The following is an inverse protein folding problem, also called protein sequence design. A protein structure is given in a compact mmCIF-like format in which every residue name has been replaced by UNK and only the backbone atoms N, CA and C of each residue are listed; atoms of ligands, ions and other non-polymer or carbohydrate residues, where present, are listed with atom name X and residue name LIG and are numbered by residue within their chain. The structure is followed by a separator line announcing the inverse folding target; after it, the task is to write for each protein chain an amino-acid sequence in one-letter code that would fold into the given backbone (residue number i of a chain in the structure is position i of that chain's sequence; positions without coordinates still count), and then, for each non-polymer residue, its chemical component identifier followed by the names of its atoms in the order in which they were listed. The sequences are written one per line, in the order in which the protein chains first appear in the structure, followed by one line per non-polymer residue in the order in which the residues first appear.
data_IF_021923909001
#
_entry.id   IF_021923909001
#
_cell.length_a   1.000
_cell.length_b   1.000
_cell.length_c   1.000
_cell.angle_alpha   90.00
_cell.angle_beta   90.00
_cell.angle_gamma   90.00
#
_symmetry.space_group_name_H-M   'P 1'
#
loop_
_entity.id
_entity.type
_entity.pdbx_description
1 polymer ?
#
# COMPACT_ATOMS: atom_id res chain seq x y z
N UNK A 1 -6.22 35.61 -9.84
CA UNK A 1 -6.72 34.29 -10.49
C UNK A 1 -5.69 33.37 -9.46
N UNK A 2 -5.20 32.71 -8.51
CA UNK A 2 -4.05 31.85 -7.70
C UNK A 2 -4.49 30.66 -7.58
N UNK A 3 -4.80 30.06 -8.77
CA UNK A 3 -4.98 28.52 -8.65
C UNK A 3 -4.53 27.45 -7.93
N UNK A 4 -5.07 27.20 -7.06
CA UNK A 4 -4.17 26.07 -5.99
C UNK A 4 -4.17 24.70 -6.79
N UNK A 5 -4.13 24.44 -7.92
CA UNK A 5 -4.82 22.98 -8.27
C UNK A 5 -3.03 22.29 -8.69
N UNK A 6 -2.66 22.85 -8.55
CA UNK A 6 -0.74 22.55 -8.89
C UNK A 6 -0.59 21.90 -7.72
N UNK A 7 -0.98 21.77 -6.66
CA UNK A 7 0.15 20.57 -5.16
C UNK A 7 -0.87 19.65 -4.72
N UNK A 8 -0.32 18.43 -5.54
CA UNK A 8 -1.04 17.20 -5.12
C UNK A 8 -0.02 15.78 -5.83
N UNK A 9 1.41 16.37 -6.04
CA UNK A 9 2.54 15.62 -6.52
C UNK A 9 3.71 15.23 -5.15
N UNK A 10 2.06 14.64 -4.15
CA UNK A 10 3.05 14.41 -3.12
C UNK A 10 3.69 13.20 -2.51
N UNK A 11 5.05 13.20 -3.21
CA UNK A 11 5.57 11.51 -2.38
C UNK A 11 5.84 11.81 -1.71
N UNK A 12 5.95 11.01 -0.68
CA UNK A 12 6.01 10.67 1.11
C UNK A 12 6.78 9.65 0.77
N UNK A 13 8.56 9.75 1.12
CA UNK A 13 9.13 8.61 1.06
C UNK A 13 8.92 8.34 2.38
N UNK A 14 8.54 6.58 2.89
CA UNK A 14 8.57 6.17 4.54
C UNK A 14 9.90 5.49 4.39
N UNK A 15 10.86 5.48 5.78
CA UNK A 15 12.27 5.12 5.77
C UNK A 15 11.99 4.68 7.23
N UNK A 16 12.82 3.51 7.00
CA UNK A 16 12.51 2.26 8.64
C UNK A 16 12.84 2.83 9.85
N UNK A 17 11.79 2.80 10.86
CA UNK A 17 11.67 3.07 12.39
C UNK A 17 11.78 4.66 12.86
N UNK A 18 10.23 5.07 12.14
CA UNK A 18 9.94 6.33 12.89
C UNK A 18 8.22 6.20 12.51
N UNK A 19 7.64 6.02 13.84
CA UNK A 19 6.15 6.07 14.20
C UNK A 19 5.89 8.04 14.08
N UNK A 20 4.73 8.35 12.93
CA UNK A 20 4.71 9.50 12.66
C UNK A 20 3.78 10.57 13.39
N UNK A 21 3.41 10.21 14.76
CA UNK A 21 2.88 11.18 15.60
C UNK A 21 3.74 11.95 17.05
N UNK A 22 5.42 11.30 16.87
CA UNK A 22 6.00 11.56 18.02
C UNK A 22 6.28 13.14 18.10
N UNK A 23 6.27 13.73 17.09
CA UNK A 23 6.97 15.27 16.74
C UNK A 23 6.32 16.02 15.89
N UNK A 24 5.22 16.43 15.46
CA UNK A 24 4.56 17.57 14.91
C UNK A 24 3.10 17.70 14.98
N UNK A 25 2.29 17.37 16.09
CA UNK A 25 0.70 18.13 15.57
C UNK A 25 0.32 19.49 17.49
N UNK A 26 1.15 20.11 16.88
CA UNK A 26 0.50 21.47 17.76
C UNK A 26 -0.52 21.81 16.83
N UNK A 27 -1.45 21.38 17.47
CA UNK A 27 -2.41 21.93 16.55
C UNK A 27 -3.36 23.16 17.69
N UNK A 28 -3.21 24.35 17.75
CA UNK A 28 -3.24 24.94 18.51
C UNK A 28 -4.88 24.87 18.94
N UNK A 29 -5.29 25.04 19.98
CA UNK A 29 -6.80 24.83 20.53
C UNK A 29 -7.25 26.05 20.89
N UNK A 30 -7.03 26.96 19.28
CA UNK A 30 -8.37 28.36 19.86
C UNK A 30 -9.47 27.54 19.92
N UNK A 31 -9.97 28.12 21.00
CA UNK A 31 -11.58 27.95 21.19
C UNK A 31 -12.41 28.53 20.39
N UNK A 32 -13.34 28.16 19.80
CA UNK A 32 -14.51 29.01 19.16
C UNK A 32 -15.61 28.03 19.51
N UNK A 33 -16.68 28.55 20.21
CA UNK A 33 -17.78 28.40 20.95
C UNK A 33 -18.31 28.31 19.47
N UNK A 34 -19.40 27.66 19.29
CA UNK A 34 -20.26 27.61 18.16
C UNK A 34 -20.46 26.27 17.21
N UNK A 35 -21.45 25.86 16.96
CA UNK A 35 -22.22 24.77 16.47
C UNK A 35 -21.95 24.04 15.91
N UNK A 36 -22.80 22.88 15.97
CA UNK A 36 -22.77 21.37 15.48
C UNK A 36 -22.75 21.05 14.40
N UNK A 37 -21.26 20.57 13.72
CA UNK A 37 -21.28 20.00 12.52
C UNK A 37 -20.96 18.89 12.65
N UNK A 38 -22.08 18.02 12.61
CA UNK A 38 -21.50 16.47 12.22
C UNK A 38 -20.47 16.70 11.00
N UNK A 39 -18.71 15.97 11.66
CA UNK A 39 -17.98 16.18 11.15
C UNK A 39 -18.17 14.98 10.31
N UNK A 40 -18.46 14.41 9.03
CA UNK A 40 -18.54 13.16 8.41
C UNK A 40 -17.01 13.07 8.16
N UNK A 41 -16.40 12.20 8.99
CA UNK A 41 -15.69 11.02 8.59
C UNK A 41 -15.53 10.48 7.25
N UNK A 42 -15.01 11.23 6.23
CA UNK A 42 -14.85 10.46 5.37
C UNK A 42 -13.71 8.78 5.61
N UNK A 43 -14.67 7.77 4.96
CA UNK A 43 -14.00 6.70 5.06
C UNK A 43 -12.51 6.79 4.65
N UNK A 44 -11.26 6.73 4.74
CA UNK A 44 -10.25 6.78 3.83
C UNK A 44 -10.03 5.25 3.70
N UNK A 45 -9.73 5.45 2.02
CA UNK A 45 -9.34 4.01 1.47
C UNK A 45 -7.75 3.91 0.82
N UNK A 46 -7.01 2.93 1.19
CA UNK A 46 -5.95 2.71 1.16
C UNK A 46 -5.96 1.48 0.11
N UNK A 47 -4.32 1.47 -1.00
CA UNK A 47 -4.47 0.59 -1.94
C UNK A 47 -2.73 0.33 -1.75
N UNK A 48 -2.49 -1.69 -1.67
CA UNK A 48 -1.30 -2.07 -2.30
C UNK A 48 -1.16 -2.90 -2.60
N UNK A 49 -0.04 -3.72 -2.88
CA UNK A 49 -0.30 -4.93 -3.65
C UNK A 49 1.25 -5.39 -3.33
N UNK A 50 1.51 -6.69 -3.89
CA UNK A 50 2.69 -7.96 -3.76
C UNK A 50 2.29 -9.27 -4.13
N UNK A 51 3.03 -9.77 -4.02
CA UNK A 51 3.27 -11.35 -4.17
C UNK A 51 2.98 -11.97 -3.13
N UNK A 52 3.65 -12.00 -2.18
CA UNK A 52 3.28 -12.53 -0.36
C UNK A 52 3.95 -13.81 -0.55
N UNK A 53 4.58 -14.34 -1.28
CA UNK A 53 4.90 -15.44 -1.34
C UNK A 53 5.50 -15.82 -0.01
N UNK A 54 6.74 -15.36 0.20
CA UNK A 54 6.95 -15.31 1.50
C UNK A 54 6.95 -14.08 2.49
N UNK A 55 6.05 -14.42 3.52
CA UNK A 55 5.68 -13.56 4.80
C UNK A 55 6.53 -13.01 5.63
N UNK A 56 7.58 -12.64 4.91
CA UNK A 56 8.71 -11.94 5.48
C UNK A 56 8.40 -10.83 6.58
N UNK A 57 9.61 -9.77 7.34
CA UNK A 57 9.46 -8.83 7.90
C UNK A 57 9.25 -7.72 6.79
N UNK A 58 9.19 -7.50 5.79
CA UNK A 58 9.43 -6.84 5.05
C UNK A 58 7.87 -6.62 4.64
N UNK A 59 7.26 -7.54 3.86
CA UNK A 59 5.99 -7.85 3.63
C UNK A 59 5.16 -7.62 5.17
N UNK A 60 5.28 -7.93 6.29
CA UNK A 60 4.47 -7.85 7.73
C UNK A 60 4.51 -6.17 7.78
N UNK A 61 5.67 -5.38 7.83
CA UNK A 61 5.61 -3.62 8.06
C UNK A 61 5.00 -3.38 7.01
N UNK A 62 4.98 -3.65 5.65
CA UNK A 62 4.35 -2.94 4.49
C UNK A 62 2.98 -3.40 4.66
N UNK A 63 2.46 -4.39 4.86
CA UNK A 63 0.90 -4.60 5.09
C UNK A 63 0.31 -3.85 6.66
N UNK A 64 1.17 -3.83 7.52
CA UNK A 64 0.80 -3.22 8.87
C UNK A 64 0.80 -1.44 8.36
N UNK A 65 1.29 -1.21 7.25
CA UNK A 65 1.95 0.91 7.05
C UNK A 65 0.61 0.60 6.43
N UNK A 66 0.01 -0.42 5.34
CA UNK A 66 -1.39 0.34 4.59
C UNK A 66 -2.21 0.00 5.34
N UNK A 67 -2.45 -0.56 6.74
CA UNK A 67 -3.67 -0.40 7.51
C UNK A 67 -3.69 0.42 8.51
N UNK A 68 -2.41 1.43 8.99
CA UNK A 68 -2.08 2.65 9.47
C UNK A 68 -2.73 4.17 8.70
N UNK A 69 -2.88 3.85 7.56
CA UNK A 69 -3.09 4.92 6.47
C UNK A 69 -4.26 5.07 6.43
N UNK A 70 -5.47 4.14 6.64
CA UNK A 70 -6.70 3.35 5.97
C UNK A 70 -7.77 3.36 6.78
N UNK A 71 -9.06 3.68 6.78
CA UNK A 71 -10.24 2.81 7.63
C UNK A 71 -9.84 1.27 6.80
N UNK A 72 -10.30 1.48 5.48
CA UNK A 72 -10.41 0.33 4.73
C UNK A 72 -9.50 0.31 3.22
N UNK A 73 -9.04 -0.76 3.08
CA UNK A 73 -7.40 -1.27 2.22
C UNK A 73 -8.31 -2.77 1.02
N UNK A 74 -7.75 -1.73 -0.36
CA UNK A 74 -7.84 -2.84 -1.25
C UNK A 74 -6.18 -3.73 -1.48
N UNK A 75 -6.30 -4.79 -1.56
CA UNK A 75 -5.07 -5.27 -1.34
C UNK A 75 -5.12 -6.40 -2.53
N UNK A 76 -4.16 -6.01 -3.70
CA UNK A 76 -3.75 -6.91 -4.71
C UNK A 76 -2.54 -8.09 -4.33
N UNK A 77 -3.42 -9.03 -4.72
CA UNK A 77 -1.96 -10.47 -4.73
C UNK A 77 -1.89 -10.71 -6.16
N UNK A 78 -0.72 -10.82 -6.76
CA UNK A 78 -0.49 -11.53 -8.09
C UNK A 78 -0.96 -12.96 -8.07
N UNK A 79 -1.30 -12.81 -9.47
CA UNK A 79 -1.42 -14.09 -9.57
C UNK A 79 -0.66 -15.27 -9.60
N UNK A 80 -0.93 -16.52 -9.97
CA UNK A 80 0.34 -17.40 -10.22
C UNK A 80 1.15 -17.41 -11.22
N UNK A 81 0.60 -17.21 -12.15
CA UNK A 81 1.35 -16.57 -14.39
C UNK A 81 1.81 -15.28 -14.12
N UNK A 82 1.31 -14.56 -13.14
CA UNK A 82 1.85 -13.21 -13.12
C UNK A 82 2.89 -13.54 -11.92
N UNK A 83 3.03 -13.98 -11.07
CA UNK A 83 3.70 -14.53 -10.01
C UNK A 83 4.88 -15.21 -10.83
N UNK A 84 4.72 -16.09 -11.41
CA UNK A 84 5.57 -17.03 -12.44
C UNK A 84 6.69 -16.24 -13.06
N UNK A 85 6.06 -15.70 -14.00
CA UNK A 85 6.60 -14.37 -15.06
C UNK A 85 7.57 -13.49 -14.45
N UNK A 86 7.23 -12.80 -13.21
CA UNK A 86 8.05 -12.42 -12.33
C UNK A 86 9.32 -12.62 -11.30
N UNK A 87 9.19 -14.22 -10.74
CA UNK A 87 9.93 -14.77 -10.17
C UNK A 87 10.83 -15.83 -10.71
N UNK A 88 12.13 -16.07 -10.74
CA UNK A 88 13.24 -16.84 -10.69
C UNK A 88 12.88 -18.37 -9.86
N UNK A 89 11.99 -18.44 -9.25
CA UNK A 89 11.89 -19.73 -8.59
C UNK A 89 9.96 -19.97 -8.27
N UNK A 90 9.38 -21.19 -8.18
CA UNK A 90 8.72 -21.75 -8.06
C UNK A 90 7.63 -20.70 -6.74
N UNK A 91 6.92 -19.86 -7.20
CA UNK A 91 5.76 -19.52 -6.08
C UNK A 91 5.18 -20.40 -5.66
N UNK A 92 5.21 -20.14 -4.34
CA UNK A 92 3.36 -20.81 -3.71
C UNK A 92 2.04 -20.22 -4.58
N UNK A 93 1.18 -21.18 -4.70
CA UNK A 93 -0.13 -21.04 -5.05
C UNK A 93 -0.92 -20.39 -4.35
N UNK A 94 -1.44 -19.81 -5.68
CA UNK A 94 -2.20 -18.39 -5.24
C UNK A 94 -3.18 -18.24 -3.76
N UNK A 95 -4.03 -19.13 -3.72
CA UNK A 95 -4.61 -19.83 -2.63
C UNK A 95 -4.29 -19.85 -1.68
N UNK A 96 -2.65 -20.56 -1.26
CA UNK A 96 -2.32 -20.44 0.03
C UNK A 96 -1.56 -19.20 0.28
N UNK A 97 -0.96 -18.37 -0.63
CA UNK A 97 -0.21 -16.96 -0.28
C UNK A 97 -1.13 -16.01 0.23
N UNK A 98 -2.85 -15.71 -0.28
CA UNK A 98 -3.50 -15.41 0.20
C UNK A 98 -4.29 -15.74 1.45
N UNK A 99 -4.21 -17.18 2.24
CA UNK A 99 -4.76 -18.17 3.11
C UNK A 99 -3.80 -17.52 4.35
N UNK A 100 -2.09 -17.46 3.72
CA UNK A 100 -1.62 -17.07 4.60
C UNK A 100 -1.45 -15.19 5.26
N UNK A 101 -1.54 -14.76 4.35
CA UNK A 101 -1.88 -13.23 4.22
C UNK A 101 -2.62 -12.86 4.88
N UNK A 102 -4.26 -13.45 4.93
CA UNK A 102 -5.98 -13.06 5.64
C UNK A 102 -5.37 -13.43 7.33
N UNK A 103 -4.21 -14.44 7.89
CA UNK A 103 -3.77 -15.27 8.45
C UNK A 103 -3.34 -14.18 9.42
N UNK A 104 -2.29 -13.56 8.77
CA UNK A 104 -1.63 -12.79 9.60
C UNK A 104 -2.09 -11.50 9.84
N UNK A 105 -2.80 -10.88 8.96
CA UNK A 105 -4.28 -9.63 8.84
C UNK A 105 -4.88 -9.52 10.12
N UNK A 106 -5.57 -11.12 10.44
CA UNK A 106 -6.56 -11.18 11.54
C UNK A 106 -5.95 -11.44 12.63
N UNK A 107 -5.21 -12.68 12.65
CA UNK A 107 -4.73 -13.31 13.79
C UNK A 107 -3.78 -12.22 14.62
N UNK A 108 -2.91 -11.65 13.52
CA UNK A 108 -1.64 -10.85 13.93
C UNK A 108 -1.44 -8.80 14.15
N UNK A 109 -2.42 -8.72 13.16
CA UNK A 109 -2.92 -7.34 13.29
C UNK A 109 -4.12 -7.01 13.63
N UNK A 110 -5.30 -8.14 14.47
CA UNK A 110 -6.27 -7.75 14.95
C UNK A 110 -7.10 -7.12 14.07
N UNK A 111 -6.89 -7.05 12.51
CA UNK A 111 -8.16 -6.86 11.60
C UNK A 111 -9.40 -7.45 11.23
N UNK A 112 -10.78 -7.06 11.65
CA UNK A 112 -11.71 -7.24 10.89
C UNK A 112 -11.60 -7.74 9.16
N UNK A 113 -12.29 -8.79 9.38
CA UNK A 113 -12.23 -8.72 7.59
C UNK A 113 -13.03 -8.41 6.47
N UNK A 114 -13.62 -7.75 7.49
CA UNK A 114 -14.61 -6.16 6.38
C UNK A 114 -13.79 -4.88 6.30
N UNK A 115 -12.52 -4.85 7.28
CA UNK A 115 -11.45 -2.91 6.74
C UNK A 115 -10.84 -4.02 5.42
N UNK A 116 -10.86 -4.71 4.98
CA UNK A 116 -10.25 -5.30 3.50
C UNK A 116 -10.86 -5.93 2.63
N UNK A 117 -10.32 -5.92 1.05
CA UNK A 117 -10.65 -6.83 0.24
C UNK A 117 -9.51 -6.90 -0.43
N UNK A 118 -9.17 -8.49 -0.94
CA UNK A 118 -8.32 -8.44 -1.66
C UNK A 118 -8.38 -9.47 -3.20
N UNK A 119 -8.08 -8.37 -3.85
CA UNK A 119 -8.12 -8.91 -5.44
C UNK A 119 -7.15 -9.41 -6.06
N UNK A 120 -7.50 -10.79 -6.71
CA UNK A 120 -6.27 -10.72 -7.64
C UNK A 120 -5.53 -10.35 -8.49
N UNK A 121 -4.22 -9.72 -8.29
CA UNK A 121 -3.82 -9.00 -9.65
C UNK A 121 -3.22 -10.23 -10.82
N UNK A 122 -3.74 -9.89 -12.15
CA UNK A 122 -3.62 -10.60 -13.57
C UNK A 122 -3.09 -9.57 -14.16
N UNK A 123 -3.27 -8.28 -14.31
CA UNK A 123 -2.10 -7.60 -14.69
C UNK A 123 -2.36 -6.19 -14.15
N UNK A 124 -1.21 -5.23 -15.14
CA UNK A 124 -1.44 -3.56 -14.60
C UNK A 124 -2.05 -2.93 -14.68
N UNK A 125 -2.62 -3.71 -16.21
CA UNK A 125 -3.86 -2.57 -17.15
C UNK A 125 -4.94 -2.46 -16.20
N UNK A 126 -5.82 -3.97 -15.61
CA UNK A 126 -6.80 -4.10 -14.49
C UNK A 126 -6.32 -3.07 -13.49
N UNK A 127 -4.97 -3.41 -12.66
CA UNK A 127 -4.93 -2.77 -11.59
C UNK A 127 -5.10 -1.24 -11.77
N UNK A 128 -4.57 -0.65 -12.89
CA UNK A 128 -4.92 0.57 -13.68
C UNK A 128 -6.19 1.18 -13.61
N UNK A 129 -7.23 0.52 -14.62
CA UNK A 129 -8.91 0.41 -14.31
C UNK A 129 -9.51 0.57 -13.14
N UNK A 130 -9.14 -0.41 -11.98
CA UNK A 130 -9.24 -0.13 -10.57
C UNK A 130 -9.42 1.28 -10.20
N UNK A 131 -8.28 1.73 -10.05
CA UNK A 131 -7.41 2.67 -9.49
C UNK A 131 -8.20 4.17 -10.19
N UNK A 132 -8.64 3.95 -11.49
CA UNK A 132 -8.99 5.12 -12.25
C UNK A 132 -10.95 4.80 -11.78
N UNK A 133 -11.68 4.24 -11.16
CA UNK A 133 -12.48 4.14 -10.51
C UNK A 133 -13.08 4.21 -10.07
N UNK A 134 -12.36 3.40 -8.40
CA UNK A 134 -12.43 3.29 -7.17
C UNK A 134 -11.94 4.21 -6.39
N UNK A 135 -12.88 5.20 -5.26
CA UNK A 135 -12.55 6.26 -4.56
C UNK A 135 -10.98 5.59 -3.45
N UNK A 136 -10.33 5.39 -4.37
CA UNK A 136 -8.89 5.12 -3.50
C UNK A 136 -8.33 6.53 -3.40
N UNK A 137 -7.84 6.71 -1.87
CA UNK A 137 -7.04 7.70 -1.22
C UNK A 137 -5.48 7.30 -0.94
N UNK A 138 -5.30 6.91 -0.64
CA UNK A 138 -3.26 6.55 -0.63
C UNK A 138 -3.17 5.28 -1.72
N UNK A 139 -2.29 4.95 -1.79
CA UNK A 139 -1.41 3.85 -2.42
C UNK A 139 -0.15 3.83 -1.90
N UNK A 140 0.34 2.61 -1.22
CA UNK A 140 1.40 2.18 -0.86
C UNK A 140 2.05 1.61 -1.90
N UNK A 141 3.13 2.25 -2.52
CA UNK A 141 4.12 0.84 -3.41
C UNK A 141 5.32 0.92 -3.09
N UNK A 142 5.94 0.16 -3.40
CA UNK A 142 7.51 -0.06 -4.15
C UNK A 142 8.14 0.65 -4.93
N UNK A 143 9.26 1.22 -5.20
CA UNK A 143 9.63 1.89 -6.14
C UNK A 143 9.38 2.17 -7.57
N UNK A 144 9.07 0.85 -7.91
CA UNK A 144 9.34 0.32 -9.18
C UNK A 144 7.91 0.62 -9.63
N UNK A 145 6.56 0.86 -8.80
CA UNK A 145 5.60 1.15 -9.15
C UNK A 145 5.22 2.43 -9.63
N UNK A 146 6.21 3.55 -8.89
CA UNK A 146 6.08 5.10 -8.40
C UNK A 146 5.35 5.56 -9.78
N UNK A 147 6.06 5.11 -10.76
CA UNK A 147 6.12 6.02 -12.31
C UNK A 147 4.47 5.73 -12.86
N UNK A 148 4.22 4.45 -12.69
CA UNK A 148 3.29 4.15 -12.98
C UNK A 148 1.77 4.55 -12.74
N UNK A 149 2.10 4.90 -11.25
CA UNK A 149 0.86 5.30 -10.27
C UNK A 149 0.48 7.23 -10.52
N UNK A 150 2.08 7.45 -11.03
CA UNK A 150 2.19 8.89 -11.38
C UNK A 150 1.24 9.50 -12.69
N UNK A 151 1.48 8.46 -13.45
CA UNK A 151 0.30 8.45 -14.67
C UNK A 151 -1.10 8.10 -14.67
N UNK A 152 -1.19 7.38 -13.55
CA UNK A 152 -2.49 7.15 -13.33
C UNK A 152 -3.35 8.55 -12.72
N UNK A 153 -2.40 8.45 -11.58
CA UNK A 153 -2.53 10.26 -11.05
C UNK A 153 -3.13 11.66 -12.00
N UNK A 154 -2.33 11.63 -12.97
CA UNK A 154 -2.21 12.63 -14.02
C UNK A 154 -3.66 12.50 -14.55
N UNK A 155 -4.25 10.62 -15.12
CA UNK A 155 -5.47 10.18 -16.03
C UNK A 155 -6.62 10.64 -14.91
N UNK A 156 -6.83 11.00 -14.00
CA UNK A 156 -7.85 10.58 -12.63
C UNK A 156 -7.70 12.84 -12.73
N UNK A 157 -6.58 12.88 -12.80
CA UNK A 157 -7.18 14.33 -13.04
C UNK A 157 -7.68 15.12 -14.05
N UNK A 158 -7.57 14.42 -15.00
CA UNK A 158 -7.51 15.13 -16.24
C UNK A 158 -9.34 14.42 -16.70
N UNK A 159 -9.64 13.62 -15.56
CA UNK A 159 -11.07 13.01 -15.91
C UNK A 159 -11.82 13.66 -14.21
N UNK A 160 -11.33 14.85 -13.37
CA UNK A 160 -11.76 15.68 -12.59
C UNK A 160 -11.77 14.97 -11.27
N UNK A 161 -11.04 13.80 -10.95
CA UNK A 161 -11.04 13.21 -9.99
C UNK A 161 -9.32 13.41 -9.44
N UNK A 162 -9.67 13.54 -7.69
CA UNK A 162 -8.46 14.02 -6.82
C UNK A 162 -7.36 12.61 -7.38
N UNK A 163 -6.23 13.41 -6.81
CA UNK A 163 -5.30 12.25 -7.13
C UNK A 163 -5.44 11.56 -5.99
N UNK A 164 -4.07 10.29 -6.65
CA UNK A 164 -4.19 9.72 -5.22
C UNK A 164 -3.08 9.59 -4.49
N UNK A 165 -2.69 9.78 -2.94
CA UNK A 165 -1.37 10.10 -1.99
C UNK A 165 -0.52 8.88 -2.38
N UNK A 166 0.85 8.99 -2.99
CA UNK A 166 1.53 7.91 -3.39
C UNK A 166 2.80 8.08 -1.92
N UNK A 167 2.42 6.75 -1.08
CA UNK A 167 3.55 6.40 0.00
C UNK A 167 4.60 5.41 -0.59
N UNK A 168 5.93 5.44 -0.96
CA UNK A 168 6.58 4.86 -1.19
C UNK A 168 7.47 4.40 -0.30
N UNK A 169 7.85 2.78 0.10
CA UNK A 169 8.05 1.98 0.92
C UNK A 169 9.53 1.64 0.10
N UNK A 170 10.26 1.89 1.08
CA UNK A 170 12.06 0.98 0.24
C UNK A 170 11.60 0.01 0.83
N UNK A 171 12.87 -0.63 -0.04
CA UNK A 171 13.09 -2.47 0.13
C UNK A 171 13.65 -2.31 1.42
N UNK A 172 12.87 -3.08 2.25
CA UNK A 172 13.89 -3.29 3.49
C UNK A 172 15.30 -4.44 3.15
N UNK A 173 15.89 -3.87 3.72
CA UNK A 173 17.25 -4.55 3.72
C UNK A 173 17.92 -5.26 4.81
N UNK A 174 18.30 -6.96 5.09
CA UNK A 174 18.51 -7.84 5.70
C UNK A 174 20.19 -7.15 6.43
N UNK A 175 20.44 -7.68 7.62
CA UNK A 175 21.94 -7.91 8.26
C UNK A 175 22.58 -7.46 7.09
N UNK A 176 23.18 -7.85 6.46
CA UNK A 176 23.71 -7.63 5.23
C UNK A 176 23.84 -7.03 4.35
N UNK A 177 23.17 -6.10 4.44
CA UNK A 177 22.55 -4.95 3.41
C UNK A 177 22.38 -5.36 1.74
N UNK A 178 21.89 -6.50 1.73
CA UNK A 178 21.40 -7.46 0.89
C UNK A 178 19.57 -6.99 1.20
N UNK A 179 19.24 -7.40 -0.03
CA UNK A 179 17.65 -6.86 -0.25
C UNK A 179 16.49 -8.07 0.91
N UNK A 180 16.02 -7.56 1.98
CA UNK A 180 14.67 -8.59 2.44
C UNK A 180 13.92 -8.51 1.57
N UNK A 181 13.60 -9.97 0.61
CA UNK A 181 12.50 -10.12 -0.18
C UNK A 181 12.20 -12.14 -0.59
N UNK A 182 11.64 -11.91 -0.49
CA UNK A 182 11.08 -13.72 -0.96
C UNK A 182 12.27 -14.42 -1.89
N UNK A 183 12.25 -13.66 -2.61
CA UNK A 183 13.80 -14.20 -3.68
C UNK A 183 14.90 -14.58 -2.93
N UNK A 184 15.53 -13.36 -2.33
CA UNK A 184 16.88 -13.62 -1.54
C UNK A 184 16.22 -14.24 -0.49
N UNK A 185 15.77 -14.52 0.24
CA UNK A 185 14.95 -15.98 0.63
C UNK A 185 15.49 -16.88 0.90
N UNK A 186 14.79 -17.22 -0.62
CA UNK A 186 14.87 -18.52 -1.10
C UNK A 186 16.06 -18.95 -1.90
N UNK A 187 17.11 -18.05 -2.60
CA UNK A 187 18.20 -18.14 -2.76
C UNK A 187 19.22 -18.17 -1.88
N UNK A 188 19.22 -18.13 -0.33
CA UNK A 188 19.73 -18.51 0.56
C UNK A 188 19.53 -20.29 1.16
N UNK A 189 17.92 -20.32 1.04
CA UNK A 189 17.75 -22.07 1.39
C UNK A 189 18.28 -23.09 -0.32
N UNK A 190 18.67 -22.66 -0.95
CA UNK A 190 19.36 -23.48 -1.99
C UNK A 190 20.87 -23.57 -1.93
N UNK A 191 22.05 -22.88 -1.04
CA UNK A 191 23.00 -23.29 -0.78
C UNK A 191 23.53 -23.84 0.45
N UNK A 192 22.25 -24.35 1.33
CA UNK A 192 22.95 -24.86 2.58
C UNK A 192 22.86 -26.40 2.35
#
# INVERSE_FOLDING_TARGET
MNDLSCLMDARLIIRQGSPRWASTASMSTTMFSGNGHHHHHQERVATGGGTFDTLHLGHQEYIRTVFEYADQVLLYVSSDEYAKAKKVYEVRPYHLRVRRLESFIINKLGINRDRYEIRQLNTLAQVKNDLLKEDIHIALVVPEYYALLRRINQERMDHGKKGILILVKQRTRDHNNGDLSSTAIHRRFIRL
#
